data_IF_979313920989
#
_entry.id   IF_979313920989
#
_cell.length_a   1.000
_cell.length_b   1.000
_cell.length_c   1.000
_cell.angle_alpha   90.00
_cell.angle_beta   90.00
_cell.angle_gamma   90.00
#
_symmetry.space_group_name_H-M   'P 1'
#
loop_
_entity.id
_entity.type
_entity.pdbx_description
1 polymer ?
#
# COMPACT_ATOMS: atom_id res chain seq x y z
N UNK A 1 -0.27 -25.93 11.81
CA UNK A 1 -0.12 -24.76 11.14
C UNK A 1 1.02 -24.61 10.17
N UNK A 2 0.81 -24.14 8.96
CA UNK A 2 2.30 -24.15 8.11
C UNK A 2 2.89 -22.60 8.63
N UNK A 3 3.69 -22.81 9.41
CA UNK A 3 4.67 -21.49 9.59
C UNK A 3 5.12 -20.74 8.20
N UNK A 4 4.49 -19.40 8.46
CA UNK A 4 4.68 -18.82 6.77
C UNK A 4 6.72 -18.30 6.86
N UNK A 5 6.88 -18.52 5.48
CA UNK A 5 8.35 -18.19 5.77
C UNK A 5 8.54 -16.95 6.32
N UNK A 6 9.82 -16.78 6.65
CA UNK A 6 9.80 -15.17 7.33
C UNK A 6 10.12 -14.05 6.14
N UNK A 7 10.31 -14.17 5.16
CA UNK A 7 10.12 -13.27 4.39
C UNK A 7 8.96 -12.95 3.98
N UNK A 8 7.83 -13.76 3.74
CA UNK A 8 6.44 -13.71 3.71
C UNK A 8 5.67 -12.62 4.55
N UNK A 9 6.05 -12.74 5.91
CA UNK A 9 5.92 -12.28 6.82
C UNK A 9 6.22 -10.74 6.83
N UNK A 10 7.51 -10.44 6.47
CA UNK A 10 8.24 -9.18 6.24
C UNK A 10 7.39 -8.54 4.69
N UNK A 11 7.61 -8.86 4.03
CA UNK A 11 6.27 -9.00 2.73
C UNK A 11 5.48 -8.37 2.74
N UNK A 12 4.67 -8.94 3.90
CA UNK A 12 3.20 -8.47 4.03
C UNK A 12 3.11 -6.75 4.83
N UNK A 13 3.92 -6.85 5.74
CA UNK A 13 4.22 -5.59 6.67
C UNK A 13 4.59 -4.36 5.22
N UNK A 14 5.30 -4.84 4.35
CA UNK A 14 6.14 -3.86 3.33
C UNK A 14 5.14 -3.39 2.83
N UNK A 15 4.01 -4.08 2.46
CA UNK A 15 2.57 -4.16 1.64
C UNK A 15 1.82 -3.42 2.27
N UNK A 16 1.43 -3.31 3.53
CA UNK A 16 0.61 -2.94 4.82
C UNK A 16 0.98 -1.35 5.06
N UNK A 17 2.35 -0.76 4.92
CA UNK A 17 3.06 0.12 4.50
C UNK A 17 2.84 0.89 3.53
N UNK A 18 2.63 0.50 2.54
CA UNK A 18 2.64 0.97 1.22
C UNK A 18 0.84 1.47 0.71
N UNK A 19 0.29 0.24 1.60
CA UNK A 19 -1.43 0.56 0.99
C UNK A 19 -1.78 1.55 1.82
N UNK A 20 -0.98 1.67 3.37
CA UNK A 20 -1.16 3.13 4.74
C UNK A 20 -0.81 4.93 3.62
N UNK A 21 0.50 4.61 3.09
CA UNK A 21 0.79 5.80 2.05
C UNK A 21 -0.35 5.88 0.84
N UNK A 22 -0.48 4.69 0.53
CA UNK A 22 -1.98 5.10 -0.70
C UNK A 22 -3.15 5.70 -0.22
N UNK A 23 -3.69 4.98 1.12
CA UNK A 23 -4.78 5.40 1.32
C UNK A 23 -4.71 7.11 2.16
N UNK A 24 -3.63 7.33 2.28
CA UNK A 24 -3.68 8.91 3.13
C UNK A 24 -2.79 9.51 1.82
N UNK A 25 -2.76 9.41 0.79
CA UNK A 25 -1.76 9.92 -0.54
C UNK A 25 -0.06 10.41 -0.23
N UNK A 26 0.76 10.06 0.64
CA UNK A 26 1.91 9.78 1.51
C UNK A 26 2.62 9.73 0.36
N UNK A 27 3.81 10.51 0.08
CA UNK A 27 4.76 10.07 -1.00
C UNK A 27 5.51 8.77 -0.37
N UNK A 28 5.31 7.95 -1.50
CA UNK A 28 6.31 6.52 -1.20
C UNK A 28 8.15 7.47 -1.81
N UNK A 29 8.12 8.42 -1.82
CA UNK A 29 9.27 8.66 -2.29
C UNK A 29 9.47 10.34 -1.41
N UNK A 30 10.73 10.47 -0.84
CA UNK A 30 11.69 11.78 -0.33
C UNK A 30 12.20 12.23 -1.09
N UNK A 31 12.13 13.62 -1.49
CA UNK A 31 12.98 14.18 -2.22
C UNK A 31 14.59 14.05 -2.22
N UNK A 32 14.87 13.17 -1.25
CA UNK A 32 16.37 12.97 -1.26
C UNK A 32 16.27 11.57 -0.55
N UNK A 33 16.82 10.70 -1.13
CA UNK A 33 16.73 9.19 -0.84
C UNK A 33 18.27 8.68 -0.09
N UNK A 34 18.81 10.06 0.04
CA UNK A 34 20.14 9.07 0.53
C UNK A 34 20.00 8.76 2.26
N UNK A 35 21.17 8.12 2.51
CA UNK A 35 20.85 7.26 4.35
C UNK A 35 20.52 8.90 4.94
N UNK A 36 21.65 9.72 4.56
CA UNK A 36 22.48 11.15 6.07
C UNK A 36 21.11 11.89 5.52
N UNK A 37 19.96 11.79 4.50
CA UNK A 37 18.99 13.03 4.58
C UNK A 37 17.74 12.53 5.26
N UNK A 38 17.72 14.29 5.63
CA UNK A 38 17.14 14.54 7.08
C UNK A 38 15.24 14.50 6.12
N UNK A 39 14.88 14.18 4.70
CA UNK A 39 13.75 14.19 4.13
C UNK A 39 14.07 12.80 3.74
N UNK A 40 13.98 11.58 4.24
CA UNK A 40 14.12 10.19 3.99
C UNK A 40 12.78 9.98 2.95
N UNK A 41 11.51 10.57 3.05
CA UNK A 41 10.68 9.86 2.59
C UNK A 41 9.87 9.65 3.73
N UNK A 42 8.05 9.73 3.84
CA UNK A 42 7.38 9.50 4.50
C UNK A 42 7.17 7.85 4.73
N UNK A 43 7.31 7.09 3.47
CA UNK A 43 7.08 6.02 3.36
C UNK A 43 8.43 5.25 3.90
N UNK A 44 9.81 5.64 3.91
CA UNK A 44 10.71 5.62 4.97
C UNK A 44 10.75 5.32 6.50
N UNK A 45 10.24 6.69 6.67
CA UNK A 45 9.95 6.89 8.06
C UNK A 45 8.75 5.88 8.50
N UNK A 46 7.65 5.58 7.74
CA UNK A 46 6.81 4.99 8.37
C UNK A 46 7.30 3.19 8.37
N UNK A 47 8.32 2.91 7.47
CA UNK A 47 8.43 1.30 7.56
C UNK A 47 9.72 1.74 8.84
N UNK A 48 10.72 2.40 9.37
CA UNK A 48 11.82 2.51 10.47
C UNK A 48 10.80 2.54 11.26
N UNK A 49 9.41 3.13 11.82
CA UNK A 49 8.56 3.11 12.90
C UNK A 49 7.73 1.54 13.08
N UNK A 50 7.52 1.37 12.15
CA UNK A 50 7.20 -0.16 11.68
C UNK A 50 7.70 -1.01 12.13
N UNK A 51 9.35 -1.20 12.46
CA UNK A 51 10.18 -1.80 12.05
C UNK A 51 10.66 -1.69 13.98
N UNK A 52 10.31 -0.21 14.46
CA UNK A 52 10.13 -0.54 16.08
C UNK A 52 9.29 -1.08 16.59
N UNK A 53 8.67 -1.49 16.01
CA UNK A 53 6.81 -2.40 16.88
C UNK A 53 6.93 -3.77 16.33
N UNK A 54 7.90 -4.30 15.56
CA UNK A 54 7.76 -5.48 14.86
C UNK A 54 9.30 -6.08 14.65
N UNK A 55 9.82 -6.41 15.96
CA UNK A 55 11.35 -7.25 15.80
C UNK A 55 11.55 -7.93 14.42
N UNK A 56 10.46 -8.70 14.09
CA UNK A 56 10.93 -9.30 12.63
C UNK A 56 11.35 -8.80 11.35
N UNK A 57 10.48 -7.90 11.23
CA UNK A 57 10.95 -6.65 10.42
C UNK A 57 12.41 -5.94 10.37
N UNK A 58 12.56 -5.64 11.75
CA UNK A 58 13.57 -5.16 11.96
C UNK A 58 15.32 -5.90 12.29
N UNK A 59 14.84 -7.44 12.70
CA UNK A 59 15.97 -8.13 11.84
C UNK A 59 16.07 -8.75 10.57
N UNK A 60 14.58 -7.99 9.47
CA UNK A 60 14.60 -8.35 8.37
C UNK A 60 15.31 -6.94 7.63
N UNK A 61 15.59 -5.98 8.07
CA UNK A 61 15.92 -4.85 7.47
C UNK A 61 17.32 -4.63 8.00
N UNK A 62 17.82 -4.96 8.77
CA UNK A 62 19.34 -5.39 9.53
C UNK A 62 19.87 -5.93 8.82
N UNK A 63 19.11 -7.62 8.45
CA UNK A 63 20.42 -8.77 8.67
C UNK A 63 20.31 -9.02 6.83
N UNK A 64 19.14 -8.44 6.46
CA UNK A 64 18.82 -8.63 4.51
C UNK A 64 19.41 -8.25 3.78
N UNK A 65 20.39 -9.03 3.56
CA UNK A 65 21.88 -8.63 2.11
C UNK A 65 21.24 -8.37 0.68
N UNK A 66 20.36 -9.24 0.37
CA UNK A 66 19.76 -9.62 -0.61
C UNK A 66 18.34 -8.32 -1.25
N UNK A 67 17.46 -8.29 -0.03
CA UNK A 67 16.12 -7.79 -0.62
C UNK A 67 15.47 -6.97 0.87
N UNK A 68 15.30 -5.63 0.93
CA UNK A 68 14.92 -5.00 1.92
C UNK A 68 13.58 -4.62 1.65
N UNK A 69 12.95 -4.82 0.07
CA UNK A 69 11.50 -4.14 0.08
C UNK A 69 11.56 -2.60 -0.44
N UNK A 70 13.07 -1.92 -0.22
CA UNK A 70 12.94 -0.59 -0.09
C UNK A 70 13.39 0.11 -1.85
N UNK A 71 13.88 -0.74 -2.42
CA UNK A 71 14.35 -0.57 -3.70
C UNK A 71 13.30 -0.15 -4.58
N UNK A 72 13.44 0.95 -5.52
CA UNK A 72 12.63 1.93 -6.30
C UNK A 72 12.12 1.05 -6.89
N UNK A 73 12.50 -0.14 -7.71
CA UNK A 73 11.90 -0.77 -8.94
C UNK A 73 10.39 -1.59 -8.02
N UNK A 74 11.39 -2.39 -6.96
CA UNK A 74 10.13 -3.18 -5.90
C UNK A 74 9.08 -2.27 -5.38
N UNK A 75 9.29 -1.02 -5.06
CA UNK A 75 8.11 -0.02 -4.88
C UNK A 75 7.33 0.34 -5.87
N UNK A 76 8.00 0.47 -6.84
CA UNK A 76 7.13 0.78 -8.32
C UNK A 76 6.04 -0.52 -8.77
N UNK A 77 6.90 -1.80 -8.63
CA UNK A 77 6.14 -2.76 -9.08
C UNK A 77 4.88 -3.12 -7.91
N UNK A 78 5.28 -2.86 -6.57
CA UNK A 78 4.22 -2.97 -5.67
C UNK A 78 3.15 -1.90 -5.94
N UNK A 79 3.52 -0.24 -6.25
CA UNK A 79 2.17 0.14 -6.51
C UNK A 79 1.79 0.18 -7.46
N UNK A 80 2.37 -0.15 -9.00
CA UNK A 80 1.63 -0.58 -10.23
C UNK A 80 0.11 -1.79 -9.50
N UNK A 81 0.95 -2.74 -9.34
CA UNK A 81 0.39 -4.55 -8.72
C UNK A 81 -1.14 -3.65 -7.52
N UNK A 82 -0.70 -1.98 -7.03
CA UNK A 82 -1.84 -1.97 -6.06
C UNK A 82 -2.92 -0.60 -6.86
N UNK A 83 -2.21 -0.17 -7.69
CA UNK A 83 -2.59 1.21 -8.22
C UNK A 83 -3.98 0.10 -9.23
N UNK A 84 -3.24 -0.58 -10.41
CA UNK A 84 -4.29 -1.72 -10.31
C UNK A 84 -5.41 -2.34 -9.79
N UNK A 85 -5.25 -2.88 -8.71
CA UNK A 85 -6.54 -3.35 -7.70
C UNK A 85 -7.16 -2.11 -7.05
N UNK A 86 -6.89 -1.07 -6.63
CA UNK A 86 -7.86 0.39 -6.31
C UNK A 86 -8.29 0.84 -7.33
N UNK A 87 -7.57 0.80 -8.41
CA UNK A 87 -8.10 1.58 -9.21
C UNK A 87 -9.77 0.54 -9.86
N UNK A 88 -9.33 -1.12 -9.99
CA UNK A 88 -10.47 -1.81 -9.95
C UNK A 88 -11.04 -1.51 -9.00
N UNK A 89 -11.00 -1.87 -8.20
CA UNK A 89 -11.67 -1.54 -6.92
C UNK A 89 -12.94 -0.68 -6.62
N UNK A 90 -12.66 0.12 -6.74
CA UNK A 90 -13.37 1.44 -7.27
C UNK A 90 -14.10 1.62 -8.17
N UNK A 91 -13.38 1.37 -9.26
CA UNK A 91 -14.42 1.03 -10.92
C UNK A 91 -15.53 -0.13 -10.30
N UNK A 92 -15.32 -1.10 -9.67
CA UNK A 92 -15.99 -2.22 -9.37
C UNK A 92 -17.28 -1.47 -8.56
N UNK A 93 -17.04 -0.86 -7.56
CA UNK A 93 -17.89 0.00 -6.38
C UNK A 93 -18.44 0.81 -7.34
N UNK A 94 -18.22 2.25 -7.82
CA UNK A 94 -18.90 2.81 -8.85
C UNK A 94 -20.17 2.48 -10.21
N UNK A 95 -19.27 1.43 -10.25
CA UNK A 95 -20.20 0.40 -11.70
C UNK A 95 -21.31 -0.08 -10.64
N UNK A 96 -20.99 -0.51 -9.38
CA UNK A 96 -22.24 -1.38 -8.33
C UNK A 96 -23.56 -0.04 -8.26
N UNK A 97 -23.03 0.89 -8.06
CA UNK A 97 -23.71 1.97 -7.96
C UNK A 97 -24.25 2.39 -8.74
N UNK A 98 -23.88 2.74 -9.71
CA UNK A 98 -24.47 3.48 -11.10
C UNK A 98 -25.42 2.02 -11.43
N UNK A 99 -25.09 0.60 -11.42
CA UNK A 99 -26.13 -0.36 -12.14
C UNK A 99 -27.36 -0.05 -10.66
N UNK A 100 -26.92 0.13 -9.53
CA UNK A 100 -27.86 0.17 -8.39
C UNK A 100 -28.95 1.64 -8.42
N UNK A 101 -28.43 2.36 -8.84
CA UNK A 101 -29.42 3.82 -9.76
C UNK A 101 -30.01 3.67 -10.82
N UNK A 102 -29.93 2.99 -11.82
CA UNK A 102 -30.12 2.82 -12.72
C UNK A 102 -30.99 1.63 -12.83
N UNK A 103 -31.28 0.80 -11.88
CA UNK A 103 -32.58 0.34 -11.31
C UNK A 103 -33.20 0.84 -10.61
N UNK A 104 -33.42 1.95 -10.05
CA UNK A 104 -34.33 2.49 -9.22
C UNK A 104 -34.85 3.30 -10.42
N UNK A 105 -34.24 4.05 -10.86
CA UNK A 105 -34.74 4.97 -12.13
C UNK A 105 -35.43 4.09 -13.27
N UNK A 106 -35.31 3.07 -13.84
CA UNK A 106 -36.45 1.82 -14.15
C UNK A 106 -37.68 1.61 -13.74
N UNK A 107 -37.59 1.26 -11.81
CA UNK A 107 -38.74 1.23 -10.84
C UNK A 107 -39.65 2.81 -10.80
N UNK A 108 -39.07 4.01 -11.70
CA UNK A 108 -39.54 5.31 -11.42
C UNK A 108 -39.38 6.01 -9.94
N UNK A 109 -38.57 5.87 -9.64
CA UNK A 109 -37.53 6.31 -7.96
C UNK A 109 -37.29 7.57 -8.38
N UNK A 110 -37.68 8.76 -8.83
CA UNK A 110 -37.31 9.76 -8.98
C UNK A 110 -36.52 10.38 -7.83
N UNK A 111 -35.53 10.42 -7.88
CA UNK A 111 -34.43 10.94 -6.33
C UNK A 111 -34.55 12.80 -6.67
N UNK A 112 -36.09 12.67 -6.12
CA UNK A 112 -35.85 14.83 -5.60
C UNK A 112 -34.68 14.40 -4.77
N UNK A 113 -33.55 15.39 -5.30
CA UNK A 113 -32.30 15.63 -4.61
C UNK A 113 -32.74 16.79 -3.48
#
# INVERSE_FOLDING_TARGET
MRKLPKIVIVLKKIIDCILFCSVFELSLRGHDEREDSLNTGDFRGLINFSAELDSSLKDHLTSATVFKGMSKEIQNDLLDCLSSKSTRFVTEKLHKELLFWMKLLEKGYLMVF
#
